data_IF_661890482196
#
_entry.id   IF_661890482196
#
_cell.length_a   1.000
_cell.length_b   1.000
_cell.length_c   1.000
_cell.angle_alpha   90.00
_cell.angle_beta   90.00
_cell.angle_gamma   90.00
#
_symmetry.space_group_name_H-M   'P 1'
#
loop_
_entity.id
_entity.type
_entity.pdbx_description
1 polymer ?
#
# COMPACT_ATOMS: atom_id res chain seq x y z
N UNK A 1 58.80 -0.70 5.02
CA UNK A 1 57.34 -0.83 4.07
C UNK A 1 56.60 -1.69 5.19
N UNK A 2 55.90 -0.69 5.60
CA UNK A 2 54.84 -1.07 6.49
C UNK A 2 53.66 0.49 6.16
N UNK A 3 52.72 0.20 5.72
CA UNK A 3 50.88 0.89 5.93
C UNK A 3 50.62 1.61 6.32
N UNK A 4 50.00 2.58 6.08
CA UNK A 4 49.18 4.12 6.33
C UNK A 4 47.34 3.29 5.72
N UNK A 5 47.11 3.21 6.79
CA UNK A 5 45.39 2.97 6.27
C UNK A 5 44.87 4.24 6.66
N UNK A 6 44.23 4.90 5.38
CA UNK A 6 43.76 6.40 5.61
C UNK A 6 42.05 6.17 5.34
N UNK A 7 41.18 6.42 6.16
CA UNK A 7 39.52 5.90 6.23
C UNK A 7 38.94 6.45 5.06
N UNK A 8 37.78 5.94 4.79
CA UNK A 8 37.14 6.08 3.33
C UNK A 8 36.36 6.98 3.92
N UNK A 9 36.57 8.11 3.41
CA UNK A 9 35.54 9.61 3.72
C UNK A 9 33.98 9.08 2.89
N UNK A 10 33.36 8.27 3.61
CA UNK A 10 31.97 8.35 2.52
C UNK A 10 31.16 9.30 2.98
N UNK A 11 31.01 9.89 2.20
CA UNK A 11 30.41 11.76 2.88
C UNK A 11 28.34 11.38 1.93
N UNK A 12 27.82 11.25 3.05
CA UNK A 12 26.50 11.23 2.81
C UNK A 12 26.01 12.65 2.13
N UNK A 13 26.55 13.19 1.78
CA UNK A 13 26.23 14.73 1.00
C UNK A 13 26.09 13.68 -0.46
N UNK A 14 26.89 13.43 -1.31
CA UNK A 14 26.22 12.42 -2.51
C UNK A 14 25.30 11.95 -3.19
N UNK A 15 24.96 11.05 -1.34
CA UNK A 15 23.86 9.83 -1.90
C UNK A 15 22.42 10.83 -1.50
N UNK A 16 22.50 11.85 -1.19
CA UNK A 16 21.18 12.06 -0.85
C UNK A 16 20.41 13.19 -2.10
N UNK A 17 21.53 13.27 -3.10
CA UNK A 17 21.02 14.17 -4.36
C UNK A 17 20.32 13.18 -5.43
N UNK A 18 21.25 12.18 -5.39
CA UNK A 18 20.32 11.16 -6.23
C UNK A 18 18.68 10.37 -6.36
N UNK A 19 18.56 10.50 -4.80
CA UNK A 19 17.23 10.27 -4.37
C UNK A 19 16.38 11.69 -4.99
N UNK A 20 16.61 12.68 -4.79
CA UNK A 20 15.74 13.68 -4.96
C UNK A 20 15.49 14.13 -6.35
N UNK A 21 16.30 13.76 -7.28
CA UNK A 21 16.13 13.95 -8.60
C UNK A 21 15.20 13.51 -9.56
N UNK A 22 14.76 12.08 -8.52
CA UNK A 22 13.56 11.09 -8.96
C UNK A 22 11.99 11.55 -8.46
N UNK A 23 12.23 11.68 -7.62
CA UNK A 23 11.33 12.22 -7.23
C UNK A 23 11.46 13.95 -7.52
N UNK A 24 10.68 14.01 -8.88
CA UNK A 24 10.26 15.39 -9.41
C UNK A 24 9.01 15.86 -9.24
N UNK A 25 9.73 18.05 -8.52
CA UNK A 25 8.73 18.50 -8.67
C UNK A 25 7.45 18.72 -9.57
N UNK A 26 6.76 17.52 -9.62
CA UNK A 26 5.61 17.03 -10.16
C UNK A 26 4.64 18.83 -9.77
N UNK A 27 4.51 19.17 -10.94
CA UNK A 27 3.58 20.97 -10.52
C UNK A 27 2.00 20.12 -10.40
N UNK A 28 1.87 20.45 -9.26
CA UNK A 28 0.80 19.77 -8.12
C UNK A 28 -0.90 19.87 -9.29
N UNK A 29 -0.54 20.56 -10.15
CA UNK A 29 -1.86 20.60 -11.11
C UNK A 29 -2.04 19.20 -11.85
N UNK A 30 -0.63 18.65 -12.37
CA UNK A 30 -0.88 17.69 -13.15
C UNK A 30 -1.39 15.98 -12.70
N UNK A 31 -1.32 16.20 -11.07
CA UNK A 31 -1.49 14.73 -10.58
C UNK A 31 -3.31 14.65 -10.29
N UNK A 32 -3.87 16.02 -10.41
CA UNK A 32 -4.73 16.09 -10.18
C UNK A 32 -6.41 16.24 -11.63
N UNK A 33 -5.50 16.14 -12.54
CA UNK A 33 -5.73 15.69 -13.72
C UNK A 33 -6.28 14.33 -13.75
N UNK A 34 -7.70 14.34 -13.77
CA UNK A 34 -8.27 13.31 -13.45
C UNK A 34 -8.37 12.20 -15.60
N UNK A 35 -7.73 11.26 -15.69
CA UNK A 35 -7.74 10.42 -17.50
C UNK A 35 -8.47 9.38 -16.81
N UNK A 36 -8.93 8.70 -18.53
CA UNK A 36 -10.14 7.61 -18.51
C UNK A 36 -8.81 6.53 -17.94
N UNK A 37 -8.02 6.10 -18.59
CA UNK A 37 -6.88 5.27 -17.99
C UNK A 37 -6.15 5.16 -16.37
N UNK A 38 -6.80 5.75 -15.17
CA UNK A 38 -6.79 5.82 -14.36
C UNK A 38 -7.10 4.61 -13.28
N UNK A 39 -6.21 3.95 -12.72
CA UNK A 39 -6.65 2.61 -11.53
C UNK A 39 -7.66 4.01 -10.99
N UNK A 40 -8.91 3.25 -10.62
CA UNK A 40 -9.70 4.32 -9.44
C UNK A 40 -9.79 3.48 -8.61
N UNK A 41 -10.05 3.41 -6.86
CA UNK A 41 -10.76 2.65 -6.00
C UNK A 41 -12.23 2.88 -5.94
N UNK A 42 -13.23 1.53 -6.35
CA UNK A 42 -14.35 1.53 -6.42
C UNK A 42 -14.79 1.63 -4.92
N UNK A 43 -14.17 0.98 -4.10
CA UNK A 43 -14.55 0.19 -3.00
C UNK A 43 -13.28 0.33 -1.51
N UNK A 44 -13.45 0.72 -1.06
CA UNK A 44 -12.15 0.54 0.37
C UNK A 44 -13.03 0.26 1.83
N UNK A 45 -13.14 -0.84 2.40
CA UNK A 45 -13.74 -1.39 3.29
C UNK A 45 -12.42 -1.81 4.38
N UNK A 46 -12.93 -2.37 6.08
CA UNK A 46 -12.54 -2.87 6.66
C UNK A 46 -13.28 -3.54 7.35
N UNK A 47 -12.23 -4.80 8.13
CA UNK A 47 -13.00 -5.32 9.52
C UNK A 47 -13.32 -4.07 10.68
N UNK A 48 -13.88 -4.07 11.96
CA UNK A 48 -13.21 -3.61 12.74
C UNK A 48 -12.29 -3.81 13.32
N UNK A 49 -11.35 -3.39 14.15
CA UNK A 49 -9.92 -3.45 14.54
C UNK A 49 -10.26 -3.72 15.93
N UNK A 50 -10.03 -5.01 16.23
CA UNK A 50 -9.92 -5.36 17.81
C UNK A 50 -9.03 -5.96 18.62
N UNK A 51 -8.56 -5.90 19.88
CA UNK A 51 -7.64 -5.96 20.49
C UNK A 51 -6.92 -7.77 20.17
N UNK A 52 -5.88 -7.50 20.19
CA UNK A 52 -5.12 -9.15 19.96
C UNK A 52 -5.54 -9.88 20.85
N UNK A 53 -6.03 -10.51 21.31
CA UNK A 53 -6.12 -11.69 22.36
C UNK A 53 -7.49 -11.78 23.39
N UNK A 54 -7.98 -10.45 23.07
CA UNK A 54 -8.74 -9.79 24.52
C UNK A 54 -10.21 -9.21 23.82
N UNK A 55 -10.17 -8.99 22.74
CA UNK A 55 -11.31 -8.46 21.80
C UNK A 55 -12.65 -9.27 21.31
N UNK A 56 -13.40 -8.89 20.92
CA UNK A 56 -14.51 -9.58 20.38
C UNK A 56 -14.15 -10.72 18.87
N UNK A 57 -12.92 -10.20 18.10
CA UNK A 57 -13.11 -11.80 17.08
C UNK A 57 -11.08 -12.14 17.53
N UNK A 58 -11.35 -11.84 18.75
CA UNK A 58 -10.12 -12.84 19.38
C UNK A 58 -9.96 -14.02 18.66
N UNK A 59 -10.88 -14.90 18.67
CA UNK A 59 -11.24 -16.03 18.44
C UNK A 59 -11.85 -16.56 16.77
N UNK A 60 -11.84 -15.62 16.31
CA UNK A 60 -11.81 -15.56 14.75
C UNK A 60 -10.99 -16.01 14.12
N UNK A 61 -10.63 -16.87 13.34
CA UNK A 61 -9.43 -16.91 12.02
C UNK A 61 -9.87 -16.24 11.11
N UNK A 62 -8.74 -16.02 10.76
CA UNK A 62 -8.25 -15.02 9.42
C UNK A 62 -9.08 -15.10 7.84
N UNK A 63 -9.66 -16.63 7.56
CA UNK A 63 -10.42 -17.34 6.40
C UNK A 63 -11.75 -16.66 7.08
N UNK A 64 -12.28 -16.76 7.96
CA UNK A 64 -13.83 -16.41 8.77
C UNK A 64 -13.90 -14.70 8.17
N UNK A 65 -12.73 -13.98 8.88
CA UNK A 65 -12.94 -12.71 8.55
C UNK A 65 -13.04 -12.15 6.97
N UNK A 66 -12.14 -12.70 6.45
CA UNK A 66 -11.96 -12.84 5.01
C UNK A 66 -13.07 -13.09 4.21
N UNK A 67 -14.42 -14.11 4.55
CA UNK A 67 -15.08 -14.40 4.23
C UNK A 67 -16.41 -13.18 4.83
N UNK A 68 -16.27 -13.33 5.69
CA UNK A 68 -17.09 -11.91 6.30
C UNK A 68 -16.90 -10.54 5.88
N UNK A 69 -16.03 -10.20 5.17
CA UNK A 69 -15.48 -9.06 4.33
C UNK A 69 -15.75 -8.96 2.69
N UNK A 70 -15.68 -9.98 2.25
CA UNK A 70 -16.22 -10.54 0.75
C UNK A 70 -18.18 -10.56 0.55
N UNK A 71 -18.52 -10.88 1.66
CA UNK A 71 -19.81 -10.82 1.86
C UNK A 71 -20.57 -9.37 1.74
N UNK A 72 -19.36 -8.45 2.61
CA UNK A 72 -19.44 -6.85 2.33
C UNK A 72 -19.43 -5.83 1.13
N UNK A 73 -18.06 -6.51 0.58
CA UNK A 73 -17.89 -6.31 -0.87
C UNK A 73 -19.13 -6.62 -1.51
N UNK A 74 -19.56 -7.49 -1.64
CA UNK A 74 -20.68 -8.35 -2.56
C UNK A 74 -22.19 -7.24 -2.02
N UNK A 75 -22.08 -6.74 -1.21
CA UNK A 75 -23.59 -6.15 -0.66
C UNK A 75 -23.29 -4.84 -1.07
N UNK A 76 -21.79 -4.36 -1.07
CA UNK A 76 -21.60 -2.58 -0.72
C UNK A 76 -21.31 -2.52 -2.38
N UNK A 77 -20.50 -3.11 -3.20
CA UNK A 77 -20.10 -2.67 -3.99
C UNK A 77 -20.72 -1.90 -5.42
N UNK A 78 -21.81 -2.92 -5.22
CA UNK A 78 -23.37 -2.47 -6.55
C UNK A 78 -22.70 -2.48 -7.56
N UNK A 79 -21.49 -3.22 -8.00
CA UNK A 79 -21.18 -4.16 -9.09
C UNK A 79 -21.53 -5.83 -9.55
N UNK A 80 -21.48 -5.92 -10.44
CA UNK A 80 -21.99 -7.61 -11.11
C UNK A 80 -20.83 -7.97 -10.54
N UNK A 81 -20.11 -9.61 -10.02
CA UNK A 81 -19.47 -10.39 -9.73
C UNK A 81 -19.00 -10.43 -10.86
N UNK A 82 -19.70 -10.67 -11.87
CA UNK A 82 -18.83 -11.57 -13.41
C UNK A 82 -17.93 -10.73 -13.83
N UNK A 83 -17.52 -9.33 -13.54
CA UNK A 83 -16.53 -8.47 -13.91
C UNK A 83 -15.04 -8.41 -12.70
N UNK A 84 -15.27 -8.95 -12.21
CA UNK A 84 -14.01 -9.48 -11.09
C UNK A 84 -13.22 -10.50 -11.76
N UNK A 85 -11.89 -10.04 -12.57
CA UNK A 85 -10.75 -10.56 -12.93
C UNK A 85 -9.95 -11.32 -11.69
N UNK A 86 -9.84 -10.16 -11.05
CA UNK A 86 -8.66 -11.37 -9.76
C UNK A 86 -8.14 -10.72 -8.78
N UNK A 87 -8.77 -11.54 -7.71
CA UNK A 87 -8.44 -11.15 -6.09
C UNK A 87 -6.61 -11.84 -5.19
N UNK A 88 -6.51 -10.65 -5.07
CA UNK A 88 -5.28 -10.47 -4.14
C UNK A 88 -5.28 -10.51 -2.63
N UNK A 89 -4.82 -11.50 -2.08
CA UNK A 89 -4.64 -11.50 -0.14
C UNK A 89 -3.60 -11.46 0.12
N UNK A 90 -3.04 -10.95 0.94
CA UNK A 90 -2.22 -10.96 1.96
C UNK A 90 -2.03 -11.26 3.39
#
# INVERSE_FOLDING_TARGET
>A
MLRNYSRSGFSARHMIRAFSSTVRTLESKSLFTKNPDDVVLTLAIRTPMCKAKKGVLKDTPSDVLLVGMLKAVKERAGIDLGLIEDIAVG
#
